data_IF_162068167308
#
_entry.id   IF_162068167308
#
_cell.length_a   1.000
_cell.length_b   1.000
_cell.length_c   1.000
_cell.angle_alpha   90.00
_cell.angle_beta   90.00
_cell.angle_gamma   90.00
#
_symmetry.space_group_name_H-M   'P 1'
#
loop_
_entity.id
_entity.type
_entity.pdbx_description
1 polymer ?
#
# COMPACT_ATOMS: atom_id res chain seq x y z
N UNK A 1 -30.42 -6.97 56.63
CA UNK A 1 -32.39 -6.98 56.04
C UNK A 1 -32.20 -5.03 55.50
N UNK A 2 -32.65 -4.72 54.69
CA UNK A 2 -33.05 -3.43 54.03
C UNK A 2 -33.74 -3.85 52.63
N UNK A 3 -34.83 -3.58 52.09
CA UNK A 3 -35.13 -4.48 50.99
C UNK A 3 -36.05 -2.91 50.38
N UNK A 4 -35.62 -2.75 48.98
CA UNK A 4 -36.37 -1.87 48.24
C UNK A 4 -36.17 -2.30 46.78
N UNK A 5 -36.89 -3.05 46.08
CA UNK A 5 -37.61 -3.39 45.01
C UNK A 5 -37.41 -2.24 43.57
N UNK A 6 -36.84 -3.16 42.44
CA UNK A 6 -36.75 -2.80 41.15
C UNK A 6 -38.11 -2.77 40.48
N UNK A 7 -38.28 -1.59 39.94
CA UNK A 7 -39.55 -1.53 39.14
C UNK A 7 -38.82 -0.44 37.02
N UNK A 8 -39.18 -2.39 36.66
CA UNK A 8 -38.44 -1.27 34.96
C UNK A 8 -40.14 -1.34 34.18
N UNK A 9 -39.89 -0.49 33.47
CA UNK A 9 -40.68 -0.04 32.53
C UNK A 9 -40.08 0.66 31.18
N UNK A 10 -40.91 -0.79 29.88
CA UNK A 10 -40.52 -0.19 28.97
C UNK A 10 -42.10 -0.42 28.09
N UNK A 11 -41.93 0.58 26.92
CA UNK A 11 -42.99 0.15 25.84
C UNK A 11 -42.42 0.55 24.63
N UNK A 12 -42.93 -0.48 23.39
CA UNK A 12 -43.99 -0.91 22.90
C UNK A 12 -43.82 -1.31 21.63
N UNK A 13 -43.36 -2.94 21.06
CA UNK A 13 -43.06 -2.93 19.61
C UNK A 13 -44.82 -3.69 19.31
N UNK A 14 -45.48 -3.20 18.48
CA UNK A 14 -46.85 -3.42 17.96
C UNK A 14 -46.32 -4.60 16.81
N UNK A 15 -47.41 -5.39 16.98
CA UNK A 15 -47.35 -6.81 16.36
C UNK A 15 -48.17 -6.86 14.96
N UNK A 16 -48.04 -6.83 13.91
CA UNK A 16 -49.27 -7.99 13.21
C UNK A 16 -48.88 -9.18 12.50
N UNK A 17 -48.97 -9.82 12.29
CA UNK A 17 -49.19 -11.68 11.99
C UNK A 17 -49.52 -11.39 10.97
N UNK A 18 -49.07 -12.28 9.54
CA UNK A 18 -48.76 -13.60 9.55
C UNK A 18 -49.59 -14.04 8.22
N UNK A 19 -48.97 -14.87 7.15
CA UNK A 19 -49.46 -15.96 6.63
C UNK A 19 -49.34 -15.54 5.59
N UNK A 20 -48.86 -16.49 4.13
CA UNK A 20 -48.96 -17.87 3.44
C UNK A 20 -47.89 -18.50 2.40
N UNK A 21 -47.58 -19.17 2.68
CA UNK A 21 -46.64 -20.15 1.81
C UNK A 21 -47.39 -21.25 0.99
N UNK A 22 -47.74 -21.21 -0.41
CA UNK A 22 -48.22 -22.02 -1.35
C UNK A 22 -48.30 -21.87 -2.80
N UNK A 23 -48.23 -22.98 -3.89
CA UNK A 23 -47.75 -23.39 -4.45
C UNK A 23 -46.83 -23.94 -5.45
N UNK A 24 -46.02 -24.81 -6.16
CA UNK A 24 -45.78 -24.80 -7.55
C UNK A 24 -46.89 -25.85 -8.09
N UNK A 25 -46.70 -25.84 -9.33
CA UNK A 25 -47.45 -26.55 -10.55
C UNK A 25 -46.53 -27.44 -11.67
N UNK A 26 -46.70 -27.78 -11.52
CA UNK A 26 -45.64 -29.04 -12.36
C UNK A 26 -45.68 -28.70 -13.74
N UNK A 27 -45.52 -28.74 -14.87
CA UNK A 27 -45.52 -29.69 -16.45
C UNK A 27 -46.29 -29.98 -16.45
N UNK A 28 -46.52 -30.24 -18.26
CA UNK A 28 -47.30 -31.31 -18.96
C UNK A 28 -47.35 -30.57 -20.31
N UNK A 29 -46.54 -31.98 -20.87
CA UNK A 29 -46.43 -31.23 -22.41
C UNK A 29 -47.66 -31.91 -23.42
N UNK A 30 -46.99 -31.13 -24.98
CA UNK A 30 -47.45 -31.92 -25.90
C UNK A 30 -46.91 -31.45 -27.19
N UNK A 31 -46.51 -32.04 -27.93
CA UNK A 31 -46.25 -31.66 -29.59
C UNK A 31 -46.92 -31.75 -30.71
N UNK A 32 -47.42 -30.83 -31.27
CA UNK A 32 -47.41 -31.23 -32.94
C UNK A 32 -47.95 -29.87 -33.84
N UNK A 33 -46.69 -29.38 -34.71
CA UNK A 33 -47.16 -29.04 -36.09
C UNK A 33 -47.74 -29.48 -36.98
N UNK A 34 -48.12 -29.06 -37.98
CA UNK A 34 -48.23 -28.08 -38.67
C UNK A 34 -49.58 -27.55 -39.38
N UNK A 35 -49.22 -26.20 -40.17
CA UNK A 35 -49.92 -25.35 -41.63
C UNK A 35 -51.41 -25.30 -41.24
N UNK A 36 -51.45 -24.11 -41.66
CA UNK A 36 -51.69 -23.21 -42.90
C UNK A 36 -51.63 -21.79 -42.58
N UNK A 37 -51.72 -20.79 -43.85
CA UNK A 37 -52.23 -19.41 -43.43
C UNK A 37 -51.84 -18.13 -43.73
N UNK A 38 -50.96 -18.01 -43.85
CA UNK A 38 -50.48 -16.65 -44.82
C UNK A 38 -51.37 -15.13 -44.20
N UNK A 39 -50.81 -14.02 -43.60
CA UNK A 39 -50.36 -12.46 -43.99
C UNK A 39 -49.87 -11.87 -44.09
N UNK A 40 -49.34 -11.71 -44.91
CA UNK A 40 -47.95 -10.50 -45.87
C UNK A 40 -48.54 -9.06 -45.19
N UNK A 41 -47.10 -8.79 -43.96
CA UNK A 41 -47.14 -7.18 -43.59
C UNK A 41 -45.99 -6.80 -44.04
N UNK A 42 -45.78 -6.08 -45.16
CA UNK A 42 -44.19 -5.37 -45.25
C UNK A 42 -44.68 -4.44 -44.17
N UNK A 43 -43.64 -4.41 -43.26
CA UNK A 43 -43.28 -2.92 -42.54
C UNK A 43 -42.02 -2.66 -43.10
N UNK A 44 -41.88 -1.48 -43.42
CA UNK A 44 -40.88 -0.10 -43.94
C UNK A 44 -40.04 0.48 -42.97
N UNK A 45 -38.84 0.25 -42.81
CA UNK A 45 -37.86 0.07 -41.82
C UNK A 45 -37.22 1.12 -42.47
N UNK A 46 -37.86 2.27 -42.33
CA UNK A 46 -36.84 3.69 -42.13
C UNK A 46 -35.60 3.49 -40.83
N UNK A 47 -34.59 4.24 -42.01
CA UNK A 47 -33.08 4.18 -41.28
C UNK A 47 -33.21 5.61 -40.49
N UNK A 48 -33.93 6.05 -39.09
CA UNK A 48 -33.44 6.92 -38.24
C UNK A 48 -31.81 7.04 -37.96
N UNK A 49 -31.25 7.72 -38.46
CA UNK A 49 -30.03 8.17 -38.04
C UNK A 49 -30.09 8.54 -36.69
N UNK A 50 -29.44 8.15 -35.52
CA UNK A 50 -29.22 8.42 -34.59
C UNK A 50 -27.94 8.85 -34.42
N UNK A 51 -27.74 10.30 -35.06
CA UNK A 51 -26.27 11.39 -34.08
C UNK A 51 -26.79 11.70 -32.74
N UNK A 52 -25.16 11.43 -31.80
CA UNK A 52 -25.04 11.91 -30.96
C UNK A 52 -25.07 11.78 -29.57
N UNK A 53 -24.61 10.64 -29.37
CA UNK A 53 -24.00 10.11 -27.90
C UNK A 53 -23.47 11.57 -27.27
N UNK A 54 -23.57 12.37 -26.67
CA UNK A 54 -22.80 13.69 -26.12
C UNK A 54 -21.90 12.88 -25.03
N UNK A 55 -20.63 12.16 -24.81
CA UNK A 55 -19.86 11.56 -23.99
C UNK A 55 -20.39 13.24 -22.89
N UNK A 56 -20.70 13.28 -22.15
CA UNK A 56 -20.36 14.29 -20.79
C UNK A 56 -18.84 13.88 -20.33
N UNK A 57 -17.96 14.45 -20.62
CA UNK A 57 -16.74 13.82 -19.93
C UNK A 57 -16.17 16.04 -19.64
N UNK A 58 -16.36 16.57 -18.90
CA UNK A 58 -15.85 17.60 -17.75
C UNK A 58 -15.46 17.27 -16.46
N UNK A 59 -14.11 16.39 -16.58
CA UNK A 59 -13.25 16.52 -15.89
C UNK A 59 -11.65 17.47 -15.83
N UNK A 60 -11.82 18.90 -15.78
CA UNK A 60 -10.66 19.69 -15.97
C UNK A 60 -9.78 19.00 -15.98
N UNK A 61 -8.41 19.02 -16.68
CA UNK A 61 -7.20 18.78 -16.50
C UNK A 61 -6.82 19.26 -15.82
N UNK A 62 -6.55 18.66 -14.56
CA UNK A 62 -5.86 18.96 -13.25
C UNK A 62 -4.41 19.29 -13.57
N UNK A 63 -4.32 20.84 -13.84
CA UNK A 63 -2.70 21.79 -13.77
C UNK A 63 -2.76 20.93 -12.56
N UNK A 64 -1.08 20.40 -12.25
CA UNK A 64 -0.68 19.60 -10.97
C UNK A 64 -0.59 21.08 -9.92
N UNK A 65 -1.45 21.75 -9.09
CA UNK A 65 -1.25 22.46 -8.17
C UNK A 65 -0.28 21.93 -7.28
N UNK A 66 0.44 22.30 -6.27
CA UNK A 66 0.58 22.42 -4.75
C UNK A 66 0.16 21.61 -3.98
N UNK A 67 -0.82 20.41 -4.16
CA UNK A 67 -1.86 20.27 -3.32
C UNK A 67 -1.67 20.88 -1.60
N UNK A 68 -0.52 21.02 -1.13
CA UNK A 68 -0.22 21.52 0.31
C UNK A 68 0.67 22.57 -0.20
N UNK A 69 1.18 23.79 -1.10
CA UNK A 69 2.14 24.73 -0.76
C UNK A 69 2.50 24.80 0.60
N UNK A 70 3.48 24.95 0.91
CA UNK A 70 4.21 25.38 2.15
C UNK A 70 3.81 27.01 2.60
N UNK A 71 3.15 27.00 3.34
CA UNK A 71 2.56 28.23 4.11
C UNK A 71 3.88 29.35 3.85
N UNK A 72 3.91 30.26 3.33
CA UNK A 72 4.83 31.40 2.95
C UNK A 72 4.40 32.02 4.29
N UNK A 73 5.22 32.34 5.04
CA UNK A 73 5.35 32.91 6.45
C UNK A 73 6.27 34.27 6.46
N UNK A 74 6.04 35.25 7.22
CA UNK A 74 7.57 36.38 6.92
C UNK A 74 8.53 36.19 7.87
N UNK A 75 8.16 35.30 9.04
CA UNK A 75 9.12 34.64 9.93
C UNK A 75 10.22 33.12 9.34
N UNK A 76 9.23 32.38 8.55
CA UNK A 76 9.51 30.81 8.86
C UNK A 76 9.86 30.27 6.97
N UNK A 77 10.67 30.41 6.94
CA UNK A 77 11.22 29.92 4.97
C UNK A 77 11.41 28.58 4.94
N UNK A 78 12.02 27.54 6.13
CA UNK A 78 11.67 26.21 6.07
C UNK A 78 11.70 25.47 7.04
N UNK A 79 10.95 24.13 7.51
CA UNK A 79 11.09 23.70 8.89
C UNK A 79 11.84 22.35 8.37
N UNK A 80 12.62 21.92 8.96
CA UNK A 80 13.32 21.00 8.58
C UNK A 80 12.61 19.44 9.34
N UNK A 81 12.89 18.66 8.47
CA UNK A 81 12.60 16.95 8.58
C UNK A 81 12.73 16.72 10.01
N UNK A 82 12.17 15.95 10.63
CA UNK A 82 12.13 15.59 11.93
C UNK A 82 12.99 14.20 12.45
N UNK A 83 13.25 14.02 11.09
CA UNK A 83 14.34 12.37 10.82
C UNK A 83 14.54 12.77 9.38
N UNK A 84 15.99 13.60 9.22
CA UNK A 84 16.85 13.56 8.00
C UNK A 84 17.42 12.34 7.57
N UNK A 85 16.86 12.49 6.29
CA UNK A 85 17.57 10.88 5.29
C UNK A 85 18.94 10.83 5.07
N UNK A 86 19.41 9.75 5.70
CA UNK A 86 20.77 9.62 5.57
C UNK A 86 21.46 9.54 4.78
N UNK A 87 20.87 9.08 3.08
CA UNK A 87 21.49 9.19 2.08
C UNK A 87 21.77 7.93 1.84
N UNK A 88 22.09 7.69 -0.08
CA UNK A 88 22.57 6.50 -0.29
C UNK A 88 23.67 7.11 -1.50
N UNK A 89 24.90 5.95 -1.59
CA UNK A 89 25.43 5.92 -2.56
C UNK A 89 24.73 5.40 -3.73
N UNK A 90 25.29 5.83 -5.21
CA UNK A 90 24.35 5.13 -6.40
C UNK A 90 24.96 4.13 -6.66
N UNK A 91 25.89 3.21 -5.84
CA UNK A 91 26.13 1.82 -5.98
C UNK A 91 24.96 1.21 -5.07
N UNK A 92 25.01 1.58 -3.88
CA UNK A 92 23.93 0.95 -2.52
C UNK A 92 22.89 1.18 -3.45
N UNK A 93 22.02 2.12 -4.05
CA UNK A 93 21.01 2.26 -4.59
C UNK A 93 20.73 1.19 -5.54
N UNK A 94 21.50 0.93 -6.90
CA UNK A 94 21.56 0.30 -7.66
C UNK A 94 21.58 -1.41 -7.69
N UNK A 95 22.57 -1.80 -6.21
CA UNK A 95 22.46 -3.49 -5.76
C UNK A 95 21.28 -3.83 -5.22
N UNK A 96 20.01 -2.82 -5.02
CA UNK A 96 19.09 -3.75 -4.69
C UNK A 96 18.05 -4.03 -5.37
N UNK A 97 17.94 -5.21 -5.10
CA UNK A 97 17.10 -6.28 -6.30
C UNK A 97 15.89 -6.92 -5.25
N UNK A 98 14.65 -7.50 -5.99
CA UNK A 98 13.91 -7.86 -5.79
C UNK A 98 13.85 -9.53 -4.92
N UNK A 99 13.55 -9.54 -4.43
CA UNK A 99 13.67 -11.59 -3.44
C UNK A 99 12.68 -11.41 -2.44
N UNK A 100 12.58 -12.74 -1.97
CA UNK A 100 11.84 -13.32 -1.45
C UNK A 100 12.20 -14.30 0.00
N UNK A 101 11.74 -14.15 0.87
CA UNK A 101 11.72 -15.05 2.46
C UNK A 101 10.72 -15.86 2.01
N UNK A 102 11.04 -16.99 1.70
CA UNK A 102 10.29 -18.39 1.93
C UNK A 102 9.73 -18.45 3.63
N UNK A 103 8.14 -18.63 3.47
CA UNK A 103 7.49 -18.77 4.83
C UNK A 103 8.20 -19.73 5.68
N UNK A 104 8.71 -19.67 7.03
CA UNK A 104 9.16 -20.52 7.66
C UNK A 104 7.65 -21.42 8.85
N UNK A 105 7.62 -20.12 9.32
CA UNK A 105 6.36 -20.43 10.53
C UNK A 105 4.85 -20.52 10.01
N UNK A 106 3.92 -20.58 10.40
CA UNK A 106 2.54 -20.74 10.55
C UNK A 106 2.34 -19.23 10.12
N UNK A 107 2.94 -18.41 11.15
CA UNK A 107 3.09 -17.27 11.29
C UNK A 107 3.13 -15.97 10.42
N UNK A 108 4.78 -16.70 9.57
CA UNK A 108 5.20 -15.97 8.42
C UNK A 108 4.18 -16.60 7.31
N UNK A 109 3.73 -17.88 7.18
CA UNK A 109 2.86 -18.50 6.07
C UNK A 109 1.67 -17.20 6.31
N UNK A 110 1.25 -17.04 7.45
CA UNK A 110 -0.22 -16.49 7.28
C UNK A 110 0.27 -14.95 7.07
N UNK A 111 1.24 -14.16 7.64
CA UNK A 111 1.65 -12.62 7.04
C UNK A 111 2.05 -12.82 5.40
N UNK A 112 2.22 -13.84 5.11
CA UNK A 112 2.74 -13.75 3.45
C UNK A 112 1.56 -13.86 2.86
N UNK A 113 0.38 -14.70 3.33
CA UNK A 113 -0.59 -14.57 2.40
C UNK A 113 -1.33 -13.23 2.85
N UNK A 114 -1.55 -13.43 3.51
CA UNK A 114 -2.44 -11.65 3.41
C UNK A 114 -1.93 -11.18 2.77
N UNK A 115 -0.74 -10.36 2.49
CA UNK A 115 0.04 -9.81 1.47
C UNK A 115 -0.28 -9.97 0.33
N UNK A 116 -0.42 -11.24 -0.30
CA UNK A 116 -0.63 -11.61 -1.85
C UNK A 116 -2.42 -11.83 -1.70
N UNK A 117 -3.09 -11.90 -0.69
CA UNK A 117 -4.42 -11.35 -0.75
C UNK A 117 -4.67 -10.13 -0.92
N UNK A 118 -4.13 -8.89 -0.07
CA UNK A 118 -4.25 -7.90 -0.37
C UNK A 118 -3.52 -7.37 -1.52
N UNK A 119 -2.83 -7.62 -2.20
CA UNK A 119 -2.09 -7.21 -3.32
C UNK A 119 -2.97 -7.89 -4.44
N UNK A 120 -3.54 -8.84 -4.61
CA UNK A 120 -4.49 -9.01 -5.62
C UNK A 120 -6.21 -8.38 -5.35
N UNK A 121 -6.44 -7.90 -4.45
CA UNK A 121 -7.15 -7.50 -4.66
C UNK A 121 -7.18 -6.11 -4.59
N UNK A 122 -6.09 -5.76 -4.31
CA UNK A 122 -5.63 -4.17 -5.06
C UNK A 122 -5.46 -4.07 -6.49
N UNK A 123 -4.61 -5.08 -7.11
CA UNK A 123 -4.57 -4.93 -8.36
C UNK A 123 -6.00 -4.95 -9.36
N UNK A 124 -6.74 -5.79 -8.64
CA UNK A 124 -8.08 -5.60 -8.99
C UNK A 124 -8.93 -4.58 -8.99
N UNK A 125 -9.09 -3.92 -7.77
CA UNK A 125 -9.36 -2.90 -7.48
C UNK A 125 -8.82 -1.60 -8.39
N UNK A 126 -7.72 -1.26 -8.74
CA UNK A 126 -6.69 -0.38 -9.50
C UNK A 126 -7.38 -0.18 -10.99
N UNK A 127 -8.10 -1.80 -11.35
CA UNK A 127 -8.34 -2.39 -12.95
C UNK A 127 -7.03 -2.88 -13.51
N UNK A 128 -6.10 -3.37 -12.97
CA UNK A 128 -4.86 -3.93 -13.51
C UNK A 128 -5.15 -5.14 -14.65
N UNK A 129 -4.53 -4.27 -16.17
CA UNK A 129 -5.35 -5.71 -17.08
C UNK A 129 -4.47 -7.03 -16.97
N UNK A 130 -5.11 -8.14 -17.24
CA UNK A 130 -4.10 -9.23 -17.23
C UNK A 130 -3.03 -9.36 -18.07
N UNK A 131 -2.89 -8.42 -19.17
CA UNK A 131 -1.35 -8.16 -19.68
C UNK A 131 -0.27 -7.59 -19.00
N UNK A 132 -0.98 -6.70 -17.99
CA UNK A 132 -0.29 -5.86 -17.58
C UNK A 132 0.17 -6.56 -15.89
N UNK A 133 0.09 -7.51 -15.88
CA UNK A 133 0.42 -8.67 -14.66
C UNK A 133 1.93 -9.15 -15.17
N UNK A 134 2.39 -9.55 -13.62
CA UNK A 134 3.79 -10.15 -13.85
C UNK A 134 3.49 -11.45 -14.04
N UNK A 135 5.09 -12.50 -14.08
CA UNK A 135 4.71 -13.96 -14.36
C UNK A 135 4.20 -14.46 -12.61
N UNK A 136 3.19 -15.31 -12.30
CA UNK A 136 2.61 -15.78 -11.35
C UNK A 136 3.26 -16.58 -10.61
N UNK A 137 4.34 -17.35 -11.65
CA UNK A 137 5.44 -18.15 -10.88
C UNK A 137 5.94 -17.37 -9.63
N UNK A 138 6.60 -16.24 -9.85
CA UNK A 138 7.70 -15.60 -9.54
C UNK A 138 6.97 -13.93 -9.10
N UNK A 139 5.50 -14.13 -8.41
CA UNK A 139 5.37 -12.58 -8.67
C UNK A 139 5.72 -11.98 -7.42
N UNK A 140 6.88 -11.93 -6.74
CA UNK A 140 7.98 -10.85 -5.94
C UNK A 140 9.25 -10.75 -6.78
N UNK A 141 9.65 -11.36 -7.52
CA UNK A 141 10.57 -11.24 -8.24
C UNK A 141 10.61 -10.93 -9.67
N UNK A 142 9.53 -11.13 -10.38
CA UNK A 142 9.55 -11.52 -11.87
C UNK A 142 9.09 -10.13 -12.19
N UNK A 143 9.87 -9.08 -12.91
CA UNK A 143 9.42 -7.46 -13.59
C UNK A 143 8.68 -7.24 -14.83
N UNK A 144 8.83 -8.67 -15.49
CA UNK A 144 8.54 -8.95 -17.08
C UNK A 144 7.08 -8.99 -17.18
N UNK A 145 6.48 -7.72 -17.96
CA UNK A 145 4.90 -7.83 -18.37
C UNK A 145 4.65 -7.73 -19.58
N UNK A 146 3.69 -8.47 -20.04
CA UNK A 146 3.17 -8.21 -22.01
C UNK A 146 2.95 -6.90 -22.16
N UNK A 147 2.76 -6.25 -21.39
CA UNK A 147 1.90 -4.79 -21.45
C UNK A 147 2.25 -3.50 -20.22
N UNK A 148 3.30 -2.21 -20.41
CA UNK A 148 3.72 -1.92 -18.97
C UNK A 148 2.43 -0.95 -18.52
N UNK A 149 2.49 -0.70 -17.44
CA UNK A 149 1.80 0.66 -16.90
C UNK A 149 1.71 1.70 -17.43
N UNK A 150 0.87 3.02 -17.65
CA UNK A 150 0.94 4.12 -17.51
C UNK A 150 1.56 4.50 -16.36
N UNK A 151 2.32 6.35 -16.62
CA UNK A 151 2.68 7.10 -15.53
C UNK A 151 1.27 7.56 -14.34
N UNK A 152 0.25 7.62 -15.10
CA UNK A 152 -0.87 7.56 -14.30
C UNK A 152 -1.41 6.39 -13.20
N UNK A 153 -1.23 5.40 -14.07
CA UNK A 153 -1.85 3.87 -13.39
C UNK A 153 -0.61 3.70 -12.09
N UNK A 154 0.72 4.01 -12.60
CA UNK A 154 1.51 4.16 -11.23
C UNK A 154 1.93 5.22 -10.25
N UNK A 155 1.33 6.29 -10.75
CA UNK A 155 0.94 7.43 -9.35
C UNK A 155 -0.51 7.01 -8.54
N UNK A 156 -1.08 6.56 -9.41
CA UNK A 156 -2.49 6.24 -8.46
C UNK A 156 -2.20 5.31 -7.22
N UNK A 157 -1.26 4.04 -7.86
CA UNK A 157 -0.75 2.69 -6.85
C UNK A 157 0.04 3.56 -6.05
N UNK A 158 0.97 4.67 -6.16
CA UNK A 158 1.85 4.37 -5.22
C UNK A 158 1.12 5.55 -4.13
N UNK A 159 0.36 6.52 -4.40
CA UNK A 159 -0.36 7.41 -3.59
C UNK A 159 -1.62 6.46 -2.55
N UNK A 160 -2.01 5.24 -3.52
CA UNK A 160 -2.71 4.30 -2.69
C UNK A 160 -1.68 3.35 -1.80
N UNK A 161 -0.68 3.40 -2.05
CA UNK A 161 0.24 1.85 -1.47
C UNK A 161 0.69 2.52 0.23
N UNK A 162 0.99 3.88 -0.68
CA UNK A 162 1.79 5.20 0.80
C UNK A 162 1.21 5.55 1.53
N UNK A 163 -0.03 5.37 1.20
CA UNK A 163 -1.12 5.92 2.30
C UNK A 163 -1.19 4.76 3.64
N UNK A 164 -1.14 3.57 3.29
CA UNK A 164 -1.35 2.55 3.92
C UNK A 164 -0.03 2.21 4.48
N UNK A 165 1.46 2.54 4.18
CA UNK A 165 2.56 1.83 4.14
C UNK A 165 2.89 2.63 5.50
N UNK A 166 2.79 3.71 5.87
CA UNK A 166 3.16 4.41 7.10
C UNK A 166 2.49 4.12 8.29
N UNK A 167 1.24 3.21 8.64
CA UNK A 167 0.96 3.35 9.69
C UNK A 167 1.46 1.87 10.49
N UNK A 168 1.80 1.02 9.62
CA UNK A 168 2.51 -0.16 11.26
C UNK A 168 3.61 0.55 11.78
N UNK A 169 4.27 0.97 11.71
CA UNK A 169 5.66 1.50 12.16
C UNK A 169 5.02 2.31 13.19
N UNK A 170 4.09 3.34 12.62
CA UNK A 170 3.93 4.39 13.58
C UNK A 170 2.64 3.16 15.12
N UNK A 171 1.73 2.54 14.53
CA UNK A 171 1.26 1.64 15.91
C UNK A 171 1.85 0.80 16.65
N UNK A 172 3.36 0.34 15.83
CA UNK A 172 4.08 -0.30 16.18
C UNK A 172 5.29 0.26 17.35
N UNK A 173 5.65 1.50 16.81
CA UNK A 173 6.43 2.37 17.49
C UNK A 173 5.47 2.68 19.10
N UNK A 174 4.41 3.59 18.47
CA UNK A 174 2.88 3.98 19.80
C UNK A 174 2.96 2.80 20.96
N UNK A 175 2.53 1.50 20.43
CA UNK A 175 2.38 -0.09 21.63
C UNK A 175 3.79 0.05 22.49
N UNK A 176 5.09 0.14 21.78
CA UNK A 176 5.98 -0.19 22.22
C UNK A 176 6.33 1.18 23.17
N UNK A 177 6.26 2.33 22.49
CA UNK A 177 6.44 3.53 23.51
C UNK A 177 5.50 3.46 24.60
N UNK A 178 4.24 3.00 24.67
CA UNK A 178 3.51 2.93 25.76
C UNK A 178 3.83 1.94 26.67
N UNK A 179 4.30 0.75 26.27
CA UNK A 179 5.08 -0.23 26.90
C UNK A 179 6.11 -0.20 27.71
N UNK A 180 7.37 0.88 27.04
CA UNK A 180 8.53 1.48 27.76
C UNK A 180 7.86 1.67 28.84
N UNK A 181 6.94 3.01 28.69
CA UNK A 181 6.86 4.03 29.93
C UNK A 181 5.62 3.00 30.91
N UNK A 182 4.79 2.35 30.57
CA UNK A 182 3.88 1.83 31.99
C UNK A 182 4.77 0.61 32.52
N UNK A 183 6.06 -0.19 31.92
CA UNK A 183 6.81 -0.75 32.69
C UNK A 183 8.12 -0.61 32.87
N UNK A 184 8.27 0.95 33.23
CA UNK A 184 9.09 1.64 33.30
C UNK A 184 10.64 1.23 32.74
N UNK A 185 10.54 0.81 31.43
CA UNK A 185 12.09 -0.02 30.67
C UNK A 185 12.21 0.41 29.32
N UNK A 186 14.12 0.63 29.85
CA UNK A 186 14.09 0.62 28.61
C UNK A 186 13.45 -0.09 26.84
N UNK A 187 13.90 0.42 25.82
CA UNK A 187 12.66 -0.09 24.66
C UNK A 187 13.85 -0.88 24.07
N UNK A 188 15.43 -0.22 24.11
CA UNK A 188 16.68 -0.38 23.36
C UNK A 188 16.63 -0.19 21.81
N UNK A 189 16.03 0.98 21.36
CA UNK A 189 16.30 1.16 19.94
C UNK A 189 15.29 0.96 18.89
N UNK A 190 14.16 0.56 19.74
CA UNK A 190 13.11 -0.19 18.31
C UNK A 190 12.02 1.63 18.08
N UNK A 191 11.73 1.90 18.96
CA UNK A 191 10.28 2.76 19.27
C UNK A 191 10.78 3.93 18.07
N UNK A 192 12.33 4.42 18.20
CA UNK A 192 12.44 5.67 17.27
C UNK A 192 13.05 4.66 15.56
N UNK A 193 13.11 3.70 14.88
CA UNK A 193 13.36 3.37 14.03
C UNK A 193 12.11 2.68 13.61
N UNK A 194 10.75 2.53 14.20
CA UNK A 194 9.55 2.40 13.90
C UNK A 194 8.93 3.47 13.95
N UNK A 195 8.98 4.75 14.30
CA UNK A 195 8.67 6.43 14.08
C UNK A 195 9.56 6.55 12.82
N UNK A 196 10.97 6.46 12.53
CA UNK A 196 11.61 6.76 11.47
C UNK A 196 10.83 6.16 9.72
N UNK A 197 10.82 5.02 10.04
CA UNK A 197 10.20 4.26 8.90
C UNK A 197 9.01 4.88 8.68
N UNK A 198 7.93 5.02 9.40
CA UNK A 198 6.81 5.88 9.56
C UNK A 198 7.08 7.36 9.00
N UNK A 199 7.75 7.89 9.15
CA UNK A 199 7.84 9.39 8.43
C UNK A 199 8.06 9.48 7.01
N UNK A 200 9.21 8.15 7.08
CA UNK A 200 10.13 8.12 5.71
C UNK A 200 8.78 7.65 4.71
N UNK A 201 7.97 6.58 4.90
CA UNK A 201 6.73 6.63 4.12
C UNK A 201 6.29 7.29 3.88
N UNK A 202 5.77 8.37 4.75
CA UNK A 202 4.72 9.63 4.75
C UNK A 202 5.55 10.57 3.86
N UNK A 203 6.76 10.52 3.49
CA UNK A 203 7.53 11.37 2.73
C UNK A 203 7.18 11.11 1.38
N UNK A 204 7.45 9.50 0.75
CA UNK A 204 7.19 8.79 -0.17
C UNK A 204 5.46 9.22 -0.34
N UNK A 205 4.25 9.32 -0.05
CA UNK A 205 3.39 9.49 -0.57
C UNK A 205 3.09 11.59 -0.49
N UNK A 206 3.93 11.77 0.21
CA UNK A 206 4.00 13.67 -0.16
C UNK A 206 4.46 14.13 -1.26
N UNK A 207 5.65 13.17 -2.22
CA UNK A 207 5.88 12.88 -2.68
C UNK A 207 5.44 12.95 -4.09
N UNK A 208 4.79 11.78 -4.09
CA UNK A 208 3.51 11.34 -5.56
C UNK A 208 2.47 12.28 -5.03
N UNK A 209 2.29 12.73 -4.08
CA UNK A 209 0.67 14.02 -4.31
C UNK A 209 1.29 15.00 -4.83
N UNK A 210 2.91 15.53 -4.74
CA UNK A 210 2.81 16.53 -5.74
C UNK A 210 2.51 16.48 -6.74
N UNK A 211 2.85 14.89 -7.44
CA UNK A 211 2.50 14.90 -9.26
C UNK A 211 1.49 14.42 -9.44
N UNK A 212 0.40 13.70 -8.37
CA UNK A 212 -0.88 13.42 -8.45
C UNK A 212 -1.93 13.73 -7.61
N UNK A 213 -3.03 14.26 -7.98
CA UNK A 213 -4.38 14.51 -7.41
C UNK A 213 -5.35 13.68 -7.39
N UNK A 214 -5.42 12.70 -6.05
CA UNK A 214 -6.50 11.73 -6.00
C UNK A 214 -7.44 12.04 -5.55
N UNK A 215 -8.43 11.97 -6.52
CA UNK A 215 -9.95 12.03 -6.95
C UNK A 215 -10.57 11.34 -5.58
N UNK A 216 -12.05 12.38 -5.23
CA UNK A 216 -12.87 11.64 -3.81
C UNK A 216 -12.95 10.82 -4.00
N UNK A 217 -13.31 9.63 -4.31
CA UNK A 217 -13.25 8.65 -4.66
C UNK A 217 -11.99 7.77 -3.85
N UNK A 218 -10.77 7.93 -4.42
CA UNK A 218 -9.88 7.72 -4.15
C UNK A 218 -9.69 7.70 -2.16
N UNK A 219 -10.16 9.07 -2.32
CA UNK A 219 -9.90 10.12 -0.85
C UNK A 219 -10.57 9.30 -0.16
N UNK A 220 -12.18 8.44 -0.23
CA UNK A 220 -12.81 7.72 0.88
C UNK A 220 -12.52 6.95 0.58
N UNK A 221 -11.88 5.85 -0.18
CA UNK A 221 -11.21 4.44 -0.40
C UNK A 221 -10.06 4.46 1.02
N UNK A 222 -8.68 5.59 1.25
CA UNK A 222 -7.89 6.03 1.98
C UNK A 222 -8.59 5.75 3.27
N UNK A 223 -9.18 6.51 3.53
CA UNK A 223 -9.90 6.86 5.06
C UNK A 223 -10.39 5.15 5.18
N UNK A 224 -11.44 4.92 4.29
CA UNK A 224 -11.72 3.66 4.82
C UNK A 224 -10.66 2.33 5.17
N UNK A 225 -9.74 2.57 4.21
CA UNK A 225 -8.50 1.62 4.00
C UNK A 225 -7.70 1.55 5.59
N UNK A 226 -7.27 3.06 5.69
CA UNK A 226 -6.82 3.36 6.93
C UNK A 226 -7.78 2.76 8.40
N UNK A 227 -8.59 3.21 8.65
CA UNK A 227 -9.88 2.78 9.41
C UNK A 227 -9.57 1.31 9.74
N UNK A 228 -9.82 0.48 8.64
CA UNK A 228 -9.97 -0.93 8.52
C UNK A 228 -8.38 -1.49 9.24
N UNK A 229 -7.29 -0.94 8.19
CA UNK A 229 -5.87 -1.22 8.74
C UNK A 229 -5.09 -1.44 9.80
N UNK A 230 -5.71 0.33 10.32
CA UNK A 230 -4.84 0.73 11.55
C UNK A 230 -5.18 -0.26 12.35
N UNK A 231 -6.44 -0.46 13.01
CA UNK A 231 -7.55 -1.21 14.12
C UNK A 231 -6.41 -2.80 13.58
N UNK A 232 -6.68 -3.17 12.54
CA UNK A 232 -6.14 -4.73 12.33
C UNK A 232 -4.85 -4.87 12.27
N UNK A 233 -3.85 -3.97 12.64
CA UNK A 233 -2.69 -3.60 12.51
C UNK A 233 -2.57 -3.62 13.96
N UNK A 234 -3.00 -2.57 15.13
CA UNK A 234 -3.31 -2.51 16.57
C UNK A 234 -3.14 -3.52 17.36
N UNK A 235 -4.24 -4.49 16.50
CA UNK A 235 -4.95 -5.71 17.00
C UNK A 235 -3.98 -6.80 16.97
N UNK A 236 -3.47 -7.03 15.97
CA UNK A 236 -2.45 -7.80 15.65
C UNK A 236 -1.38 -7.88 16.44
N UNK A 237 -1.05 -5.86 16.53
CA UNK A 237 1.09 -6.81 16.99
C UNK A 237 0.12 -6.28 18.27
N UNK A 238 -0.81 -5.82 19.22
CA UNK A 238 -0.99 -6.75 20.96
C UNK A 238 -1.18 -7.81 20.53
N UNK A 239 -1.77 -8.88 19.98
CA UNK A 239 -1.58 -10.35 20.37
C UNK A 239 0.23 -10.94 19.94
N UNK A 240 0.46 -10.40 18.71
CA UNK A 240 1.74 -11.42 17.85
C UNK A 240 2.40 -10.55 17.22
N UNK A 241 3.30 -9.39 18.13
CA UNK A 241 4.13 -8.18 17.22
C UNK A 241 5.36 -9.24 16.02
N UNK A 242 5.60 -9.97 16.16
CA UNK A 242 6.15 -11.26 15.24
C UNK A 242 5.49 -10.82 13.96
N UNK A 243 4.14 -11.62 13.95
CA UNK A 243 3.71 -11.77 12.75
C UNK A 243 2.94 -10.39 12.15
N UNK A 244 3.41 -9.36 12.55
CA UNK A 244 2.98 -7.88 12.24
C UNK A 244 4.26 -7.46 11.62
N UNK A 245 5.66 -7.53 12.23
CA UNK A 245 6.69 -7.35 11.42
C UNK A 245 7.12 -8.17 10.16
N UNK A 246 6.73 -9.33 10.26
CA UNK A 246 6.75 -10.73 8.91
C UNK A 246 6.05 -10.10 8.06
N UNK A 247 4.93 -9.54 8.06
CA UNK A 247 4.00 -8.94 7.25
C UNK A 247 4.12 -8.04 6.51
N UNK A 248 4.93 -6.77 7.45
CA UNK A 248 5.41 -5.73 6.78
C UNK A 248 6.68 -6.20 6.07
N UNK A 249 7.38 -6.89 6.35
CA UNK A 249 8.72 -7.08 5.22
C UNK A 249 8.18 -7.90 4.22
N UNK A 250 7.13 -8.65 4.26
CA UNK A 250 6.29 -9.18 3.08
C UNK A 250 5.61 -8.43 2.54
N UNK A 251 5.13 -7.15 2.60
CA UNK A 251 4.87 -5.69 2.44
C UNK A 251 6.04 -4.96 1.24
N UNK A 252 6.54 -4.95 1.95
CA UNK A 252 8.00 -4.10 1.36
C UNK A 252 8.90 -5.06 0.48
N UNK A 253 8.81 -6.39 0.59
CA UNK A 253 9.16 -7.19 -1.12
C UNK A 253 8.67 -6.88 -2.23
N UNK A 254 7.20 -6.52 -1.81
CA UNK A 254 6.05 -6.44 -2.81
C UNK A 254 6.36 -4.97 -3.56
N UNK A 255 6.62 -4.09 -2.26
CA UNK A 255 7.22 -2.47 -2.63
C UNK A 255 8.60 -2.32 -3.55
N UNK A 256 9.59 -3.23 -2.96
CA UNK A 256 11.02 -3.61 -3.68
C UNK A 256 10.83 -3.46 -5.46
N UNK A 257 9.24 -4.63 -5.37
CA UNK A 257 9.33 -5.46 -6.51
C UNK A 257 8.50 -4.63 -7.67
N UNK A 258 7.44 -3.95 -7.18
CA UNK A 258 7.23 -2.31 -7.42
C UNK A 258 7.26 -1.38 -8.74
N UNK A 259 8.43 -0.59 -7.62
CA UNK A 259 9.54 0.00 -7.96
C UNK A 259 10.42 -0.46 -8.57
N UNK A 260 10.98 -1.69 -8.81
CA UNK A 260 12.07 -2.24 -9.55
C UNK A 260 11.13 -2.32 -11.03
N UNK A 261 9.92 -2.97 -10.98
CA UNK A 261 9.47 -2.55 -12.36
C UNK A 261 9.38 -1.55 -13.36
N UNK A 262 8.69 -0.61 -12.08
CA UNK A 262 8.31 0.93 -12.72
C UNK A 262 9.62 1.73 -13.31
N UNK A 263 10.63 1.36 -12.45
CA UNK A 263 12.39 1.56 -12.81
C UNK A 263 12.79 1.28 -14.31
N UNK A 264 12.27 0.02 -14.47
CA UNK A 264 12.46 -0.83 -16.01
C UNK A 264 11.35 -0.32 -16.56
N UNK A 265 10.60 -0.33 -16.60
CA UNK A 265 9.50 0.36 -17.21
C UNK A 265 10.23 1.78 -18.01
N UNK A 266 10.56 2.69 -16.90
CA UNK A 266 11.37 4.40 -17.64
C UNK A 266 12.34 4.03 -18.45
N UNK A 267 13.13 3.01 -18.03
CA UNK A 267 14.82 2.38 -19.15
C UNK A 267 14.08 1.91 -20.12
N UNK A 268 13.09 1.14 -20.56
CA UNK A 268 12.65 0.26 -21.51
C UNK A 268 11.99 1.37 -22.63
N UNK A 269 11.95 2.62 -21.92
CA UNK A 269 11.40 3.79 -22.78
C UNK A 269 9.78 3.80 -22.75
N UNK A 270 8.83 3.00 -22.06
CA UNK A 270 7.26 3.00 -22.25
C UNK A 270 6.88 3.98 -20.75
N UNK A 271 7.64 4.85 -20.59
CA UNK A 271 6.84 5.86 -19.79
C UNK A 271 7.63 7.23 -20.23
N UNK A 272 7.19 7.87 -21.31
CA UNK A 272 7.93 8.95 -22.08
C UNK A 272 7.58 10.02 -21.26
N UNK A 273 6.76 10.43 -20.59
CA UNK A 273 6.90 11.42 -19.77
C UNK A 273 7.59 11.61 -18.40
N UNK A 274 8.02 10.79 -18.21
CA UNK A 274 9.06 10.41 -17.08
C UNK A 274 10.52 10.42 -17.76
N UNK A 275 10.67 9.95 -18.79
CA UNK A 275 11.74 10.10 -19.78
C UNK A 275 12.18 11.57 -20.31
N UNK A 276 11.16 12.26 -20.37
CA UNK A 276 11.35 13.29 -20.78
C UNK A 276 12.24 14.37 -20.23
N UNK A 277 13.54 15.06 -20.61
CA UNK A 277 14.47 15.74 -19.70
C UNK A 277 13.84 16.85 -18.63
N UNK A 278 12.64 17.14 -19.87
CA UNK A 278 11.67 18.27 -19.09
C UNK A 278 11.23 18.22 -18.07
N UNK A 279 10.87 16.71 -17.37
CA UNK A 279 10.07 16.30 -16.39
C UNK A 279 10.95 17.00 -15.17
N UNK A 280 10.28 17.49 -14.32
CA UNK A 280 11.12 17.93 -12.49
C UNK A 280 10.10 17.13 -12.25
N UNK A 281 11.03 16.38 -11.05
CA UNK A 281 10.62 15.78 -9.89
C UNK A 281 10.56 16.65 -8.87
N UNK A 282 9.25 16.71 -7.73
CA UNK A 282 9.19 17.83 -6.54
C UNK A 282 10.50 18.02 -5.91
N UNK A 283 10.25 19.29 -5.25
CA UNK A 283 11.31 19.99 -4.77
C UNK A 283 11.41 19.37 -3.32
N UNK A 284 9.96 18.87 -2.55
CA UNK A 284 10.42 18.13 -1.32
C UNK A 284 10.99 16.52 -1.58
N UNK A 285 11.08 16.26 -2.84
CA UNK A 285 11.76 14.74 -2.57
C UNK A 285 13.74 15.30 -3.18
N UNK A 286 14.00 16.25 -3.61
CA UNK A 286 15.43 16.51 -3.73
C UNK A 286 15.93 17.20 -2.64
N UNK A 287 15.22 17.74 -1.51
CA UNK A 287 15.78 18.14 -0.19
C UNK A 287 15.53 17.06 0.81
N UNK A 288 14.16 15.98 0.68
CA UNK A 288 14.21 15.07 1.77
C UNK A 288 15.79 14.15 1.49
N UNK A 289 15.78 13.28 0.43
CA UNK A 289 17.11 12.14 -0.14
C UNK A 289 18.30 13.39 -0.30
N UNK A 290 18.41 14.79 -0.44
CA UNK A 290 19.32 15.05 -0.71
C UNK A 290 19.83 15.08 -1.69
N UNK A 291 19.23 14.97 -3.12
CA UNK A 291 19.45 14.50 -4.39
C UNK A 291 20.47 15.22 -4.85
N UNK A 292 21.86 14.84 -5.42
CA UNK A 292 22.85 15.75 -6.37
C UNK A 292 22.33 16.48 -7.24
N UNK A 293 22.56 17.67 -7.68
CA UNK A 293 22.49 17.94 -9.24
C UNK A 293 22.88 17.21 -10.50
N UNK A 294 22.02 16.96 -11.21
CA UNK A 294 22.20 16.31 -12.42
C UNK A 294 21.39 14.59 -12.11
N UNK A 295 21.27 14.44 -11.51
CA UNK A 295 20.96 13.05 -10.76
C UNK A 295 19.33 13.21 -10.16
N UNK A 296 18.42 14.08 -10.67
CA UNK A 296 17.12 14.60 -10.35
C UNK A 296 16.20 14.09 -11.31
N UNK A 297 16.09 12.86 -12.12
CA UNK A 297 14.94 12.36 -12.84
C UNK A 297 13.95 11.40 -12.18
N UNK A 298 12.70 10.97 -12.48
CA UNK A 298 12.40 10.37 -12.14
C UNK A 298 12.25 8.76 -11.70
N UNK A 299 13.41 8.26 -12.50
CA UNK A 299 14.17 6.87 -11.93
C UNK A 299 15.36 7.21 -11.27
N UNK A 300 15.65 8.31 -10.57
CA UNK A 300 16.95 8.33 -9.41
C UNK A 300 15.74 8.23 -8.55
N UNK A 301 14.52 9.31 -8.36
CA UNK A 301 13.64 9.17 -7.12
C UNK A 301 13.19 7.73 -7.09
N UNK A 302 13.01 7.10 -8.22
CA UNK A 302 12.49 5.34 -7.65
C UNK A 302 13.79 4.98 -6.86
N UNK A 303 14.88 5.00 -7.60
CA UNK A 303 15.71 4.21 -7.11
C UNK A 303 16.18 4.78 -5.55
N UNK A 304 16.00 6.33 -5.09
CA UNK A 304 15.78 6.70 -3.71
C UNK A 304 14.90 5.84 -2.56
N UNK A 305 13.52 5.65 -3.48
CA UNK A 305 12.26 5.27 -2.51
C UNK A 305 12.74 3.74 -2.63
N UNK A 306 13.02 3.04 -3.57
CA UNK A 306 13.36 0.97 -3.72
C UNK A 306 14.43 1.33 -2.60
N UNK A 307 15.35 1.98 -2.53
CA UNK A 307 16.84 1.41 -1.33
C UNK A 307 15.51 2.01 0.20
N UNK A 308 14.76 2.62 0.45
CA UNK A 308 14.02 2.73 1.73
C UNK A 308 13.39 1.73 1.93
N UNK A 309 12.93 1.61 0.52
CA UNK A 309 11.83 -0.26 0.98
C UNK A 309 12.25 -1.39 1.29
N UNK A 310 14.23 -1.06 0.61
CA UNK A 310 14.69 -2.48 1.04
C UNK A 310 15.43 -2.17 1.99
N UNK A 311 15.57 -1.36 2.42
CA UNK A 311 15.67 -1.27 4.61
C UNK A 311 14.87 -1.40 5.18
N UNK A 312 13.22 -0.66 4.53
CA UNK A 312 12.10 -1.65 5.95
C UNK A 312 12.38 -2.85 5.78
N UNK A 313 12.04 -3.47 4.30
CA UNK A 313 12.04 -4.96 4.20
C UNK A 313 13.30 -5.89 5.38
N UNK A 314 14.32 -4.84 5.05
CA UNK A 314 15.44 -5.91 5.83
C UNK A 314 15.01 -5.99 7.28
N UNK A 315 15.08 -4.73 8.10
CA UNK A 315 14.91 -4.08 9.13
C UNK A 315 13.63 -4.98 9.79
N UNK A 316 12.20 -4.93 8.92
CA UNK A 316 11.53 -5.62 9.77
C UNK A 316 11.55 -7.31 9.63
N UNK A 317 11.89 -7.81 8.66
CA UNK A 317 12.16 -9.26 8.49
C UNK A 317 13.01 -9.75 9.73
N UNK A 318 14.14 -8.83 10.02
CA UNK A 318 15.15 -9.02 11.16
C UNK A 318 14.07 -9.17 12.36
N UNK A 319 13.41 -7.35 12.90
CA UNK A 319 12.56 -7.67 13.97
C UNK A 319 11.59 -8.92 13.92
N UNK A 320 11.04 -9.24 12.82
CA UNK A 320 10.24 -10.77 13.20
C UNK A 320 11.04 -11.56 13.70
N UNK A 321 12.80 -11.82 13.58
CA UNK A 321 12.98 -13.20 14.16
C UNK A 321 13.85 -12.60 15.23
N UNK A 322 13.79 -11.51 15.89
CA UNK A 322 14.08 -11.33 17.43
C UNK A 322 13.24 -11.42 18.53
N UNK A 323 14.13 -11.17 19.99
CA UNK A 323 12.96 -11.55 21.01
C UNK A 323 12.60 -10.07 21.39
N UNK A 324 11.44 -9.88 20.98
CA UNK A 324 10.39 -8.07 21.03
C UNK A 324 10.42 -7.65 22.68
N UNK A 325 11.08 -8.48 23.43
CA UNK A 325 10.97 -8.17 24.90
C UNK A 325 12.36 -7.73 25.49
N UNK A 326 13.28 -8.42 24.89
CA UNK A 326 14.66 -8.78 25.14
C UNK A 326 15.76 -7.89 24.43
N UNK A 327 15.75 -8.32 23.39
CA UNK A 327 16.65 -8.05 22.34
C UNK A 327 16.61 -6.49 21.85
N UNK A 328 17.98 -5.84 21.65
CA UNK A 328 18.07 -4.16 21.50
C UNK A 328 17.78 -4.40 19.56
N UNK A 329 17.49 -3.10 19.15
CA UNK A 329 17.42 -3.17 17.77
C UNK A 329 19.01 -3.11 17.62
N UNK A 330 19.35 -4.47 16.50
CA UNK A 330 20.59 -4.27 15.98
C UNK A 330 21.44 -3.27 15.06
N UNK A 331 20.02 -2.54 14.59
CA UNK A 331 20.54 -1.75 13.39
C UNK A 331 21.70 0.42 13.60
N UNK A 332 20.46 0.38 14.82
CA UNK A 332 21.25 1.56 16.20
C UNK A 332 21.84 1.44 17.08
N UNK A 333 22.42 -0.15 17.22
CA UNK A 333 23.03 -0.21 18.48
C UNK A 333 24.32 -0.27 17.92
N UNK A 334 25.67 0.07 19.17
CA UNK A 334 26.89 -0.33 18.78
C UNK A 334 27.07 -1.28 19.19
N UNK A 335 28.04 -2.36 18.14
CA UNK A 335 28.64 -3.76 18.29
C UNK A 335 29.85 -3.88 19.03
N UNK A 336 29.83 -4.74 20.13
CA UNK A 336 31.54 -4.99 20.70
C UNK A 336 32.63 -5.25 19.34
N UNK A 337 33.73 -4.94 19.78
CA UNK A 337 34.74 -5.24 18.77
C UNK A 337 35.02 -4.35 17.81
N UNK A 338 34.12 -3.13 17.97
CA UNK A 338 34.28 -1.82 16.29
C UNK A 338 33.45 -2.39 15.28
N UNK A 339 32.38 -3.82 15.79
CA UNK A 339 31.67 -3.67 14.18
C UNK A 339 30.82 -2.75 13.77
N UNK A 340 30.90 -2.41 12.44
CA UNK A 340 29.88 -1.74 12.34
C UNK A 340 28.43 -2.34 12.44
N UNK A 341 27.35 -1.63 12.42
CA UNK A 341 26.32 -2.21 12.57
C UNK A 341 25.58 -3.12 11.12
N UNK A 342 24.51 -4.02 11.02
CA UNK A 342 24.55 -4.83 9.87
C UNK A 342 23.70 -3.63 9.28
N UNK A 343 24.17 -3.78 7.71
CA UNK A 343 23.21 -2.82 6.58
C UNK A 343 21.94 -3.59 6.05
N UNK A 344 20.46 -3.30 6.92
CA UNK A 344 19.39 -3.91 6.70
C UNK A 344 19.18 -4.20 4.72
N UNK A 345 19.55 -3.13 4.23
CA UNK A 345 19.02 -3.35 2.60
C UNK A 345 19.79 -4.69 2.05
N UNK A 346 21.14 -4.65 2.67
CA UNK A 346 21.70 -5.90 1.71
C UNK A 346 21.67 -7.45 1.85
N UNK A 347 20.48 -7.86 3.03
CA UNK A 347 20.03 -9.17 3.31
C UNK A 347 18.56 -8.81 3.65
N UNK A 348 17.98 -9.06 1.95
CA UNK A 348 16.89 -9.41 1.75
C UNK A 348 15.59 -10.12 2.56
N UNK A 349 16.45 -11.33 3.07
CA UNK A 349 15.40 -12.05 4.24
C UNK A 349 15.59 -11.78 5.46
N UNK A 350 16.25 -10.74 5.73
CA UNK A 350 16.21 -10.28 7.09
C UNK A 350 17.54 -10.54 7.84
N UNK A 351 18.19 -10.29 8.98
CA UNK A 351 19.09 -11.46 9.79
C UNK A 351 18.87 -12.02 11.14
N UNK A 352 18.89 -12.99 10.58
CA UNK A 352 18.43 -14.05 11.99
C UNK A 352 19.01 -13.51 13.14
N UNK A 353 18.79 -14.14 13.90
CA UNK A 353 18.84 -13.54 15.56
C UNK A 353 20.00 -13.93 16.34
N UNK A 354 20.77 -14.98 16.28
CA UNK A 354 21.99 -15.27 16.50
C UNK A 354 23.57 -14.71 15.09
N UNK A 355 22.87 -14.00 14.23
CA UNK A 355 24.25 -12.97 13.57
C UNK A 355 24.04 -12.19 14.19
N UNK A 356 23.13 -11.19 15.06
CA UNK A 356 23.19 -9.94 15.61
C UNK A 356 23.06 -9.32 16.48
N UNK A 357 22.79 -10.52 17.82
CA UNK A 357 22.43 -10.54 19.31
C UNK A 357 23.07 -11.77 19.72
#
# INVERSE_FOLDING_TARGET
MLSTTTRTRAPTASRQTAQLAKAAITSANASSSPQLAGLRLRLAATPYCCHGCRSFSTTPVSRLRDFFPAKDTHLIQTTPAAWPHPGYSYEEMTAVVPAHRKPRTFGDWLAWKTVRFARYWMDKATGMDRQQQVDKSHPTTAVEAEKPLTEAQWLIRFVFLESIAGVPGMVGGMLRHLGSLRRMKRDNGWIETLLEESYNERMHLLTFMKMCEPGWFMKLMIIGAQGVFFNGMFLMYLANPKIVHRFVGYLEEEAVHTYTRSIKEIEDGHLPRWADPKFRIPDIAIQYWRMPEGHQTMKDLLLYIRADEAGHRGVNHTFGNLNQKEDPNPFVSKFKDHKEAPNPSLKPAGFERDEVV
#
